data_IF_770924951232
#
_entry.id   IF_770924951232
#
_cell.length_a   1.000
_cell.length_b   1.000
_cell.length_c   1.000
_cell.angle_alpha   90.00
_cell.angle_beta   90.00
_cell.angle_gamma   90.00
#
_symmetry.space_group_name_H-M   'P 1'
#
loop_
_entity.id
_entity.type
_entity.pdbx_description
1 polymer ?
#
# COMPACT_ATOMS: atom_id res chain seq x y z
N UNK A 1 8.99 -38.22 31.22
CA UNK A 1 8.82 -36.86 31.02
C UNK A 1 9.60 -36.21 30.43
N UNK A 2 9.73 -34.92 29.70
CA UNK A 2 10.36 -33.69 29.14
C UNK A 2 10.34 -34.11 27.75
N UNK A 3 9.50 -33.28 27.02
CA UNK A 3 9.08 -33.04 25.44
C UNK A 3 10.58 -32.40 25.71
N UNK A 4 10.96 -32.62 24.30
CA UNK A 4 12.14 -30.85 23.51
C UNK A 4 11.05 -29.98 23.05
N UNK A 5 11.61 -28.82 23.71
CA UNK A 5 10.86 -27.69 23.93
C UNK A 5 11.61 -27.14 22.39
N UNK A 6 11.41 -27.35 21.24
CA UNK A 6 11.76 -26.51 19.85
C UNK A 6 11.59 -25.69 19.53
N UNK A 7 12.20 -24.44 20.22
CA UNK A 7 12.04 -23.25 19.98
C UNK A 7 12.39 -22.53 18.78
N UNK A 8 12.18 -22.35 17.68
CA UNK A 8 12.31 -21.51 16.33
C UNK A 8 12.96 -20.77 16.69
N UNK A 9 13.90 -20.24 16.06
CA UNK A 9 14.57 -18.28 16.80
C UNK A 9 13.49 -17.75 15.53
N UNK A 10 13.35 -16.78 16.26
CA UNK A 10 12.57 -15.44 15.90
C UNK A 10 13.92 -14.75 15.69
N UNK A 11 14.17 -14.97 14.42
CA UNK A 11 15.24 -13.72 13.72
C UNK A 11 14.41 -12.77 14.00
N UNK A 12 14.90 -11.82 14.76
CA UNK A 12 14.57 -10.24 14.53
C UNK A 12 16.16 -9.68 13.75
N UNK A 13 15.49 -9.35 12.71
CA UNK A 13 16.32 -8.16 11.92
C UNK A 13 17.26 -7.38 12.66
N UNK A 14 18.78 -7.44 11.93
CA UNK A 14 19.86 -6.90 12.75
C UNK A 14 19.22 -5.63 12.32
N UNK A 15 20.01 -4.25 13.12
CA UNK A 15 19.79 -2.95 12.67
C UNK A 15 20.72 -2.76 11.39
N UNK A 16 21.77 -3.19 11.25
CA UNK A 16 22.18 -2.82 10.00
C UNK A 16 21.38 -3.13 8.61
N UNK A 17 20.73 -4.62 8.47
CA UNK A 17 19.68 -5.75 7.47
C UNK A 17 18.78 -3.97 7.67
N UNK A 18 17.87 -3.66 8.49
CA UNK A 18 17.04 -2.71 8.57
C UNK A 18 17.43 -1.69 8.20
N UNK A 19 18.95 -0.34 8.16
CA UNK A 19 19.53 0.22 7.20
C UNK A 19 18.96 -0.04 6.01
N UNK A 20 20.61 -1.37 5.70
CA UNK A 20 20.47 -1.57 3.92
C UNK A 20 19.22 -1.47 3.08
N UNK A 21 17.72 -2.18 3.92
CA UNK A 21 16.62 -2.19 3.57
C UNK A 21 15.99 -0.83 3.01
N UNK A 22 15.96 0.24 4.07
CA UNK A 22 15.71 1.44 4.23
C UNK A 22 16.76 1.85 2.74
N UNK A 23 17.91 2.17 3.37
CA UNK A 23 18.57 2.83 1.75
C UNK A 23 18.44 2.40 0.27
N UNK A 24 17.74 0.59 0.42
CA UNK A 24 17.24 0.65 -1.09
C UNK A 24 15.87 0.65 -1.60
N UNK A 25 15.29 0.90 -0.15
CA UNK A 25 13.64 0.48 -0.63
C UNK A 25 12.43 1.73 -0.05
N UNK A 26 13.59 2.89 0.96
CA UNK A 26 12.61 4.21 1.89
C UNK A 26 12.23 4.89 0.74
N UNK A 27 12.99 5.13 -0.59
CA UNK A 27 12.33 6.38 -1.63
C UNK A 27 10.76 5.60 -2.47
N UNK A 28 10.75 4.23 -2.38
CA UNK A 28 10.06 3.44 -2.83
C UNK A 28 8.49 3.89 -2.07
N UNK A 29 8.95 3.23 -0.97
CA UNK A 29 8.32 3.31 0.07
C UNK A 29 7.19 4.13 0.41
N UNK A 30 8.21 5.39 0.78
CA UNK A 30 7.62 6.84 0.96
C UNK A 30 6.83 7.72 -0.08
N UNK A 31 7.07 7.22 -1.37
CA UNK A 31 6.61 7.47 -2.26
C UNK A 31 4.64 6.92 -2.73
N UNK A 32 5.01 5.52 -1.76
CA UNK A 32 3.79 4.71 -1.79
C UNK A 32 3.24 5.97 -0.92
N UNK A 33 3.67 6.23 0.55
CA UNK A 33 2.92 6.60 1.43
C UNK A 33 2.32 8.12 1.07
N UNK A 34 2.91 8.59 0.11
CA UNK A 34 2.77 10.09 -0.34
C UNK A 34 1.40 10.00 -0.92
N UNK A 35 1.15 9.27 -2.06
CA UNK A 35 0.13 8.93 -2.74
C UNK A 35 -1.02 8.82 -1.56
N UNK A 36 -0.93 8.23 -0.84
CA UNK A 36 -1.95 7.72 0.01
C UNK A 36 -2.15 8.97 0.68
N UNK A 37 -1.37 9.66 1.63
CA UNK A 37 -1.23 10.47 2.81
C UNK A 37 -0.22 11.56 2.23
N UNK A 38 -0.55 12.84 1.56
CA UNK A 38 -0.23 14.24 1.25
C UNK A 38 0.38 14.66 1.83
N UNK A 39 0.42 14.56 3.11
CA UNK A 39 1.11 15.49 4.22
C UNK A 39 2.52 14.56 4.60
N UNK A 40 3.44 15.87 4.35
CA UNK A 40 5.08 14.97 4.25
C UNK A 40 5.74 14.70 5.72
N UNK A 41 4.71 15.54 6.84
CA UNK A 41 5.25 15.34 8.06
C UNK A 41 4.98 13.52 8.08
N UNK A 42 3.34 13.13 8.42
CA UNK A 42 2.84 12.07 8.55
C UNK A 42 3.76 10.96 7.77
N UNK A 43 3.47 11.05 6.33
CA UNK A 43 4.30 10.33 5.27
C UNK A 43 5.48 9.67 6.05
N UNK A 44 6.70 10.67 6.75
CA UNK A 44 7.45 10.35 7.36
C UNK A 44 7.53 10.00 8.39
N UNK A 45 6.69 10.32 8.97
CA UNK A 45 6.58 9.10 10.84
C UNK A 45 6.05 7.86 10.37
N UNK A 46 4.97 7.13 8.94
CA UNK A 46 4.94 6.08 8.79
C UNK A 46 5.91 5.79 8.09
N UNK A 47 6.66 6.00 7.18
CA UNK A 47 7.80 5.62 6.58
C UNK A 47 9.22 5.18 7.54
N UNK A 48 8.90 5.60 8.88
CA UNK A 48 9.88 5.62 9.99
C UNK A 48 9.55 4.41 10.77
N UNK A 49 8.23 4.36 10.83
CA UNK A 49 7.70 3.12 11.92
C UNK A 49 7.47 2.04 10.82
N UNK A 50 7.26 2.15 9.43
CA UNK A 50 7.59 0.70 8.91
C UNK A 50 8.62 -0.21 9.05
N UNK A 51 10.09 1.11 8.64
CA UNK A 51 11.06 -0.08 8.92
C UNK A 51 11.77 -0.01 9.99
N UNK A 52 10.82 0.08 11.12
CA UNK A 52 11.28 0.18 12.63
C UNK A 52 10.47 -1.30 12.96
N UNK A 53 9.27 -1.49 12.47
CA UNK A 53 8.24 -2.70 12.51
C UNK A 53 8.95 -4.19 12.59
N UNK A 54 8.36 -5.15 13.09
CA UNK A 54 8.81 -6.60 13.02
C UNK A 54 7.88 -6.75 11.71
N UNK A 55 6.82 -6.01 11.15
CA UNK A 55 6.07 -7.01 9.82
C UNK A 55 7.17 -6.48 8.76
N UNK A 56 8.35 -5.76 8.37
CA UNK A 56 9.37 -5.84 7.81
C UNK A 56 9.73 -7.40 7.51
N UNK A 57 10.24 -7.73 8.67
CA UNK A 57 10.91 -8.80 9.25
C UNK A 57 10.12 -10.34 8.59
N UNK A 58 8.59 -10.15 8.51
CA UNK A 58 7.63 -11.31 7.58
C UNK A 58 7.91 -11.11 5.98
N UNK A 59 8.46 -10.12 5.83
CA UNK A 59 8.89 -10.01 4.12
C UNK A 59 10.35 -10.28 3.35
N UNK A 60 11.18 -10.77 4.52
CA UNK A 60 12.38 -11.17 4.06
C UNK A 60 12.11 -12.82 4.35
N UNK A 61 11.27 -13.33 4.78
CA UNK A 61 11.11 -14.75 5.24
C UNK A 61 9.82 -15.67 3.78
N UNK A 62 9.25 -14.27 3.17
CA UNK A 62 8.64 -14.84 1.98
C UNK A 62 8.94 -15.14 0.78
N UNK A 63 8.69 -16.37 0.07
CA UNK A 63 9.33 -16.27 -1.70
C UNK A 63 8.87 -15.37 -2.61
N UNK A 64 8.15 -14.28 -1.88
CA UNK A 64 7.70 -13.06 -2.86
C UNK A 64 8.73 -12.24 -3.07
N UNK A 65 9.34 -11.58 -4.36
CA UNK A 65 9.98 -9.89 -4.18
C UNK A 65 9.64 -9.09 -3.02
N UNK A 66 10.75 -9.07 -2.50
CA UNK A 66 11.16 -8.08 -1.61
C UNK A 66 10.61 -7.06 -1.88
N UNK A 67 10.67 -5.90 -2.69
CA UNK A 67 9.83 -5.28 -3.20
C UNK A 67 8.58 -5.04 -3.31
N UNK A 68 7.78 -6.32 -3.61
CA UNK A 68 6.40 -6.43 -3.73
C UNK A 68 5.76 -6.46 -2.20
N UNK A 69 6.16 -7.21 -1.13
CA UNK A 69 5.83 -6.94 -0.05
C UNK A 69 5.97 -5.69 0.78
N UNK A 70 7.19 -4.72 0.44
CA UNK A 70 7.29 -3.57 1.00
C UNK A 70 6.55 -2.88 0.28
N UNK A 71 5.83 -2.52 -1.12
CA UNK A 71 4.85 -1.95 -1.68
C UNK A 71 3.33 -2.15 -0.83
N UNK A 72 3.33 -3.34 -0.11
CA UNK A 72 1.72 -3.65 0.18
C UNK A 72 2.23 -3.35 1.81
N UNK A 73 2.82 -3.28 2.22
CA UNK A 73 3.23 -2.76 3.80
C UNK A 73 2.79 -1.44 3.88
N UNK A 74 3.46 -0.69 3.02
CA UNK A 74 3.63 0.68 3.25
C UNK A 74 2.55 0.90 2.43
N UNK A 75 1.59 0.50 1.48
CA UNK A 75 0.04 0.85 1.75
C UNK A 75 -0.85 0.41 2.43
N UNK A 76 -0.75 -0.56 3.40
CA UNK A 76 -1.55 -0.81 4.45
C UNK A 76 -1.12 -0.06 5.60
N UNK A 77 0.15 0.53 6.01
CA UNK A 77 0.59 1.31 7.17
C UNK A 77 -0.59 2.84 6.95
N UNK A 78 0.07 3.42 5.53
CA UNK A 78 -0.58 4.55 4.69
C UNK A 78 -2.01 4.56 5.09
N UNK A 79 -2.77 2.99 4.66
CA UNK A 79 -4.47 3.59 5.00
C UNK A 79 -4.52 3.19 6.27
N UNK A 80 -3.95 2.50 7.13
CA UNK A 80 -4.43 2.24 8.58
C UNK A 80 -3.98 3.77 9.14
N UNK A 81 -2.71 4.80 9.23
CA UNK A 81 -2.82 6.06 9.58
C UNK A 81 -3.62 7.10 9.12
N UNK A 82 -3.68 7.09 7.61
CA UNK A 82 -4.74 7.80 7.32
C UNK A 82 -6.33 7.40 7.89
N UNK A 83 -7.02 6.19 8.19
CA UNK A 83 -8.67 6.08 8.99
C UNK A 83 -8.32 6.35 10.24
N UNK A 84 -7.01 6.64 11.03
CA UNK A 84 -6.49 6.72 11.96
C UNK A 84 -6.93 8.35 12.53
N UNK A 85 -6.66 9.24 11.07
CA UNK A 85 -6.63 10.98 11.04
C UNK A 85 -8.62 11.14 10.66
N UNK A 86 -9.23 10.06 10.30
CA UNK A 86 -10.78 10.54 10.29
C UNK A 86 -11.18 10.57 11.70
N UNK A 87 -11.43 11.48 12.32
CA UNK A 87 -12.69 12.21 12.81
C UNK A 87 -13.31 13.77 12.35
N UNK A 88 -12.43 13.88 11.30
CA UNK A 88 -13.19 15.42 10.74
C UNK A 88 -13.22 15.91 9.43
N UNK A 89 -12.41 15.27 8.47
CA UNK A 89 -12.50 15.53 6.89
C UNK A 89 -13.34 14.67 5.80
N UNK A 90 -14.94 14.80 6.57
CA UNK A 90 -15.71 14.54 5.59
C UNK A 90 -15.80 15.23 4.43
N UNK A 91 -14.44 15.13 3.78
CA UNK A 91 -14.85 16.14 1.88
C UNK A 91 -15.50 15.72 1.40
N UNK A 92 -16.84 15.37 1.06
CA UNK A 92 -17.51 14.94 0.27
C UNK A 92 -17.07 16.16 -1.46
N UNK A 93 -16.36 15.65 -1.84
CA UNK A 93 -16.04 15.86 -2.87
C UNK A 93 -17.51 15.24 -3.67
N UNK A 94 -18.09 16.52 -3.99
CA UNK A 94 -19.05 15.66 -5.13
C UNK A 94 -18.93 15.11 -6.29
N UNK A 95 -19.43 14.16 -7.08
CA UNK A 95 -19.71 13.54 -8.11
C UNK A 95 -19.13 14.79 -9.18
N UNK A 96 -17.76 14.83 -9.35
CA UNK A 96 -17.37 15.90 -11.15
C UNK A 96 -17.65 14.59 -12.07
N UNK A 97 -18.76 15.01 -13.24
CA UNK A 97 -19.06 14.23 -14.10
C UNK A 97 -18.36 13.62 -14.56
N UNK A 98 -17.57 11.86 -14.19
CA UNK A 98 -16.89 11.51 -15.12
C UNK A 98 -16.75 11.46 -16.28
N UNK A 99 -15.62 11.82 -17.25
CA UNK A 99 -15.59 10.93 -18.52
C UNK A 99 -14.93 9.84 -18.80
N UNK A 100 -15.40 8.91 -19.63
CA UNK A 100 -14.82 7.40 -19.82
C UNK A 100 -13.61 7.43 -20.10
N UNK A 101 -12.34 8.77 -19.73
CA UNK A 101 -11.41 8.85 -20.08
C UNK A 101 -10.46 8.32 -18.95
N UNK A 102 -11.04 9.10 -17.87
CA UNK A 102 -10.60 9.34 -16.75
C UNK A 102 -11.12 7.82 -15.58
N UNK A 103 -11.80 6.68 -16.30
CA UNK A 103 -11.66 5.91 -15.51
C UNK A 103 -10.66 4.80 -14.93
N UNK A 104 -9.61 4.27 -15.67
CA UNK A 104 -8.65 3.57 -15.60
C UNK A 104 -7.97 4.19 -14.05
N UNK A 105 -7.88 5.81 -14.00
CA UNK A 105 -7.41 6.77 -12.92
C UNK A 105 -8.45 6.35 -11.82
N UNK A 106 -9.74 6.57 -11.39
CA UNK A 106 -10.54 6.32 -10.84
C UNK A 106 -10.57 5.12 -10.62
N UNK A 107 -10.49 3.99 -10.81
CA UNK A 107 -10.04 2.51 -10.52
C UNK A 107 -9.13 2.17 -9.76
N UNK A 108 -7.98 2.72 -10.18
CA UNK A 108 -6.63 2.39 -9.51
C UNK A 108 -6.78 3.85 -8.46
N UNK A 109 -7.57 4.66 -7.94
CA UNK A 109 -7.23 5.21 -7.07
C UNK A 109 -8.16 4.37 -5.77
N UNK A 110 -9.55 4.59 -6.36
CA UNK A 110 -10.08 3.46 -5.49
C UNK A 110 -9.37 2.29 -4.71
N UNK A 111 -9.11 1.51 -5.96
CA UNK A 111 -8.01 0.46 -4.94
C UNK A 111 -7.06 0.74 -4.00
N UNK A 112 -5.94 1.32 -4.87
CA UNK A 112 -4.83 1.64 -4.17
C UNK A 112 -4.91 2.81 -3.27
N UNK A 113 -5.27 3.92 -3.32
CA UNK A 113 -5.33 5.00 -2.65
C UNK A 113 -6.37 5.09 -1.67
N UNK A 114 -7.49 4.37 -1.75
CA UNK A 114 -8.32 4.02 -0.93
C UNK A 114 -9.13 2.94 -0.19
N UNK A 115 -8.38 2.10 -0.27
CA UNK A 115 -8.12 0.53 0.00
C UNK A 115 -9.60 -0.47 -0.59
N UNK A 116 -10.11 -0.28 -1.32
CA UNK A 116 -11.37 -0.78 -1.95
C UNK A 116 -10.89 -2.49 -2.34
N UNK A 117 -11.72 -3.30 -2.44
CA UNK A 117 -11.81 -4.43 -3.09
C UNK A 117 -12.27 -3.93 -4.64
N UNK A 118 -11.66 -4.86 -5.68
CA UNK A 118 -12.49 -4.74 -6.97
C UNK A 118 -13.70 -5.21 -6.95
N UNK A 119 -14.43 -5.69 -6.22
CA UNK A 119 -15.81 -6.19 -6.70
C UNK A 119 -16.73 -5.14 -5.27
N UNK A 120 -16.29 -4.22 -4.36
CA UNK A 120 -16.84 -3.48 -4.01
C UNK A 120 -16.50 -2.14 -4.92
N UNK A 121 -15.30 -2.22 -5.67
CA UNK A 121 -15.25 -0.81 -7.10
C UNK A 121 -16.46 -1.09 -7.95
N UNK A 122 -16.38 -2.46 -8.69
CA UNK A 122 -17.41 -3.13 -9.01
C UNK A 122 -19.00 -2.61 -8.74
N UNK A 123 -19.78 -2.75 -7.55
CA UNK A 123 -20.65 -2.00 -7.53
C UNK A 123 -20.91 -0.93 -7.09
N UNK A 124 -19.53 -0.02 -6.84
CA UNK A 124 -19.89 1.55 -7.02
C UNK A 124 -19.87 1.79 -8.15
N UNK A 125 -19.46 1.43 -9.16
CA UNK A 125 -19.11 2.12 -10.48
C UNK A 125 -20.33 1.40 -11.24
N UNK A 126 -21.14 0.46 -10.45
CA UNK A 126 -21.79 -0.36 -11.96
C UNK A 126 -21.43 -0.53 -12.83
N UNK A 127 -20.06 -1.62 -13.11
CA UNK A 127 -19.50 -2.02 -13.76
C UNK A 127 -19.00 -3.09 -13.77
N UNK A 128 -18.99 -4.12 -14.56
CA UNK A 128 -18.64 -5.62 -14.35
C UNK A 128 -17.14 -5.93 -14.23
N UNK A 129 -16.90 -6.47 -13.08
CA UNK A 129 -15.65 -6.92 -12.40
C UNK A 129 -14.69 -7.05 -13.93
N UNK A 130 -14.80 -7.11 -15.00
CA UNK A 130 -13.75 -7.46 -16.42
C UNK A 130 -13.46 -5.71 -16.32
N UNK A 131 -14.35 -4.77 -16.48
CA UNK A 131 -13.97 -3.39 -16.73
C UNK A 131 -13.03 -3.02 -15.92
N UNK A 132 -13.29 -3.33 -14.32
CA UNK A 132 -12.19 -2.60 -13.07
C UNK A 132 -10.98 -3.37 -13.86
N UNK A 133 -10.88 -4.90 -13.69
CA UNK A 133 -9.64 -5.34 -14.29
C UNK A 133 -8.85 -4.67 -15.45
N UNK A 134 -9.73 -4.07 -16.34
CA UNK A 134 -9.09 -3.41 -17.43
C UNK A 134 -8.57 -2.28 -17.39
N UNK A 135 -9.19 -1.45 -16.16
CA UNK A 135 -9.05 -0.12 -16.03
C UNK A 135 -7.65 -0.41 -15.24
N UNK A 136 -7.82 -1.52 -14.05
CA UNK A 136 -6.07 -1.55 -13.59
C UNK A 136 -5.09 -1.16 -14.89
N UNK A 137 -5.11 -2.34 -15.91
CA UNK A 137 -4.43 -2.49 -16.82
C UNK A 137 -3.59 -1.48 -17.93
N UNK A 138 -5.42 -0.45 -18.29
CA UNK A 138 -5.04 0.39 -18.59
C UNK A 138 -4.26 1.32 -17.91
N UNK A 139 -4.57 1.81 -16.72
CA UNK A 139 -3.76 2.35 -16.02
C UNK A 139 -2.12 2.31 -16.07
N UNK A 140 -2.08 0.99 -15.85
CA UNK A 140 -0.28 0.42 -15.34
C UNK A 140 0.58 0.39 -17.29
N UNK A 141 -0.61 0.68 -18.54
CA UNK A 141 -0.15 0.86 -19.91
C UNK A 141 -0.05 2.36 -20.00
N UNK A 142 -0.02 3.15 -19.57
CA UNK A 142 -0.58 4.59 -19.75
C UNK A 142 0.81 5.25 -19.22
N UNK A 143 1.34 4.27 -17.22
CA UNK A 143 2.04 5.33 -16.85
C UNK A 143 3.26 4.38 -17.56
N UNK A 144 3.27 3.53 -18.29
CA UNK A 144 5.09 3.12 -19.20
C UNK A 144 4.92 3.83 -20.39
N UNK A 145 4.26 4.62 -21.27
CA UNK A 145 4.14 5.35 -21.74
C UNK A 145 5.45 6.85 -21.67
N UNK A 146 6.29 7.03 -22.34
CA UNK A 146 6.99 8.39 -21.64
C UNK A 146 6.53 9.69 -22.06
#
# INVERSE_FOLDING_TARGET
>A
MKRLDTSAPKQSLSSNEQLALYDRYGSLAYGIILQIIPQTHLAQEVLVELFASRYLQACSGQTTNLATCIVRLARARALEAKAQQLPLDAHSEEPTPLQPEDMPELVFDLAFRQGYAPDTIAEQLQIPKAEVMKGFHDYFKSLRQP
#
